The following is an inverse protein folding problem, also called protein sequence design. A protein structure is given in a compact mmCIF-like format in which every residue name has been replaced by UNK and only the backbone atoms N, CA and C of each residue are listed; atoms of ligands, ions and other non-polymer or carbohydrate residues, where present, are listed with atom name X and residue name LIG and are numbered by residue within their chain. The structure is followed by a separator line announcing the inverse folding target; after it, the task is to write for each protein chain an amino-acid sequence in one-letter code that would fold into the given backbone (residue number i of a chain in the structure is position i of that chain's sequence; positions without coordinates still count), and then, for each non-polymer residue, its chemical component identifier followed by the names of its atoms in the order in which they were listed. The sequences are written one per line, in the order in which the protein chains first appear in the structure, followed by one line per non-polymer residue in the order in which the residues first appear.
data_IF_134414930826
#
_entry.id   IF_134414930826
#
_cell.length_a   1.000
_cell.length_b   1.000
_cell.length_c   1.000
_cell.angle_alpha   90.00
_cell.angle_beta   90.00
_cell.angle_gamma   90.00
#
_symmetry.space_group_name_H-M   'P 1'
#
loop_
_entity.id
_entity.type
_entity.pdbx_description
1 polymer ?
#
# COMPACT_ATOMS: atom_id res chain seq x y z
N UNK A 1 10.32 -10.21 3.73
CA UNK A 1 8.92 -10.74 3.69
C UNK A 1 8.60 -10.99 2.62
N UNK A 2 8.47 -10.11 1.58
CA UNK A 2 7.66 -10.18 0.55
C UNK A 2 8.58 -11.46 -0.18
N UNK A 3 9.60 -12.41 -0.04
CA UNK A 3 9.56 -13.70 -1.32
C UNK A 3 8.71 -14.23 -0.32
N UNK A 4 8.44 -14.23 0.75
CA UNK A 4 7.19 -15.16 1.47
C UNK A 4 5.82 -15.24 0.78
N UNK A 5 5.76 -13.75 0.35
CA UNK A 5 4.13 -13.42 -0.60
C UNK A 5 4.13 -14.41 -1.68
N UNK A 6 5.60 -13.66 -2.40
CA UNK A 6 5.57 -14.92 -3.86
C UNK A 6 5.63 -16.02 -3.71
N UNK A 7 6.52 -16.79 -2.75
CA UNK A 7 6.00 -17.86 -2.44
C UNK A 7 5.06 -18.35 -2.20
N UNK A 8 4.15 -17.93 -1.49
CA UNK A 8 2.68 -18.43 -1.39
C UNK A 8 1.67 -18.42 -2.38
N UNK A 9 2.08 -17.27 -3.55
CA UNK A 9 0.73 -16.73 -4.42
C UNK A 9 1.62 -18.05 -5.63
N UNK A 10 2.99 -18.54 -5.56
CA UNK A 10 2.98 -19.77 -6.29
C UNK A 10 2.55 -20.86 -6.20
N UNK A 11 2.34 -21.04 -4.96
CA UNK A 11 2.48 -22.32 -4.26
C UNK A 11 0.33 -22.42 -4.40
N UNK A 12 0.05 -21.57 -4.50
CA UNK A 12 -2.03 -21.67 -4.83
C UNK A 12 -2.03 -21.07 -5.76
N UNK A 13 -1.04 -20.47 -7.28
CA UNK A 13 -1.55 -20.66 -8.29
C UNK A 13 -2.37 -20.96 -8.94
N UNK A 14 -2.20 -22.53 -8.65
CA UNK A 14 -2.85 -23.58 -9.41
C UNK A 14 -4.48 -23.77 -8.94
N UNK A 15 -4.62 -23.80 -7.54
CA UNK A 15 -5.83 -23.92 -6.81
C UNK A 15 -6.80 -22.26 -6.60
N UNK A 16 -6.20 -21.62 -7.06
CA UNK A 16 -6.84 -19.74 -7.09
C UNK A 16 -7.83 -19.43 -8.15
N UNK A 17 -9.14 -19.32 -7.97
CA UNK A 17 -9.80 -18.90 -9.07
C UNK A 17 -9.40 -18.29 -10.33
N UNK A 18 -9.82 -18.20 -11.34
CA UNK A 18 -9.19 -18.29 -12.40
C UNK A 18 -9.43 -16.36 -12.93
N UNK A 19 -9.61 -16.18 -12.23
CA UNK A 19 -10.01 -14.45 -12.34
C UNK A 19 -8.66 -13.87 -11.28
N UNK A 20 -8.25 -14.02 -10.43
CA UNK A 20 -7.57 -14.35 -9.67
C UNK A 20 -6.04 -14.68 -9.99
N UNK A 21 -6.51 -15.85 -10.71
CA UNK A 21 -5.05 -16.04 -11.26
C UNK A 21 -4.16 -14.87 -12.10
N UNK A 22 -4.63 -14.80 -13.00
CA UNK A 22 -4.25 -13.79 -14.01
C UNK A 22 -3.81 -12.27 -12.91
N UNK A 23 -4.49 -12.00 -11.95
CA UNK A 23 -3.75 -10.62 -10.62
C UNK A 23 -2.37 -11.58 -10.22
N UNK A 24 -2.58 -12.51 -9.88
CA UNK A 24 -1.39 -13.46 -9.26
C UNK A 24 -0.34 -13.02 -9.95
N UNK A 25 -0.35 -13.59 -11.63
CA UNK A 25 0.36 -13.81 -12.80
C UNK A 25 1.18 -12.59 -13.10
N UNK A 26 0.48 -11.05 -12.93
CA UNK A 26 0.71 -10.27 -12.87
C UNK A 26 1.48 -9.89 -11.85
N UNK A 27 1.49 -10.02 -10.59
CA UNK A 27 2.49 -9.64 -9.54
C UNK A 27 3.51 -10.58 -9.73
N UNK A 28 3.75 -11.81 -10.29
CA UNK A 28 4.65 -12.57 -10.19
C UNK A 28 5.75 -12.04 -11.47
N UNK A 29 4.81 -11.11 -12.34
CA UNK A 29 5.88 -10.55 -13.76
C UNK A 29 6.06 -9.25 -13.26
N UNK A 30 5.66 -8.22 -12.36
CA UNK A 30 6.11 -6.80 -11.93
C UNK A 30 6.63 -7.18 -10.74
N UNK A 31 7.14 -8.41 -10.63
CA UNK A 31 8.12 -8.98 -9.19
C UNK A 31 8.91 -7.57 -8.23
N UNK A 32 10.10 -7.04 -9.46
CA UNK A 32 10.58 -5.71 -8.23
C UNK A 32 10.11 -4.37 -8.13
N UNK A 33 8.86 -4.01 -8.83
CA UNK A 33 7.79 -3.19 -8.87
C UNK A 33 6.42 -3.49 -7.27
N UNK A 34 6.97 -4.59 -7.40
CA UNK A 34 5.60 -5.45 -6.62
C UNK A 34 6.50 -5.15 -4.68
N UNK A 35 7.57 -5.49 -4.92
CA UNK A 35 8.45 -5.53 -3.69
C UNK A 35 9.27 -4.35 -3.22
N UNK A 36 9.24 -3.31 -4.41
CA UNK A 36 9.71 -2.26 -3.72
C UNK A 36 8.40 -1.04 -3.32
N UNK A 37 7.12 -1.74 -4.04
CA UNK A 37 5.78 -0.87 -3.28
C UNK A 37 5.22 -1.96 -2.19
N UNK A 38 5.69 -3.13 -1.66
CA UNK A 38 5.58 -3.39 -0.66
C UNK A 38 6.46 -3.24 0.23
N UNK A 39 8.08 -2.99 0.04
CA UNK A 39 8.88 -2.77 1.40
C UNK A 39 9.10 -1.36 1.05
N UNK A 40 8.61 -0.42 0.27
CA UNK A 40 8.67 0.97 0.05
C UNK A 40 7.34 1.30 0.75
N UNK A 41 7.09 1.81 1.93
CA UNK A 41 5.76 2.36 2.29
C UNK A 41 5.63 3.73 1.85
N UNK A 42 5.12 3.66 0.54
CA UNK A 42 5.27 4.80 -0.82
C UNK A 42 5.12 5.73 -0.27
N UNK A 43 6.31 6.74 -0.57
CA UNK A 43 6.41 8.25 -0.39
C UNK A 43 6.03 8.81 1.17
N UNK A 44 7.22 7.94 1.96
CA UNK A 44 7.04 8.84 3.39
C UNK A 44 8.20 9.88 3.61
N UNK A 45 9.57 10.07 2.24
CA UNK A 45 10.72 10.08 2.76
C UNK A 45 10.57 11.77 2.08
N UNK A 46 9.77 12.00 1.14
CA UNK A 46 9.55 13.16 -0.35
C UNK A 46 8.33 13.99 0.51
N UNK A 47 7.33 13.22 1.30
CA UNK A 47 5.98 14.37 2.38
C UNK A 47 6.50 14.34 3.34
N UNK A 48 7.60 13.94 3.85
CA UNK A 48 8.88 14.38 5.43
C UNK A 48 9.30 15.56 4.97
N UNK A 49 9.26 16.08 3.93
CA UNK A 49 10.39 17.10 3.97
C UNK A 49 9.20 18.09 3.40
N UNK A 50 7.92 18.16 3.23
CA UNK A 50 6.84 18.71 2.51
C UNK A 50 6.25 19.33 4.31
N UNK A 51 5.81 18.21 5.01
CA UNK A 51 5.80 18.54 6.11
C UNK A 51 6.32 19.64 7.66
N UNK A 52 7.38 19.37 7.30
CA UNK A 52 8.25 20.53 8.54
C UNK A 52 8.61 21.68 8.02
N UNK A 53 8.12 22.01 6.40
CA UNK A 53 7.74 23.52 6.39
C UNK A 53 6.30 23.61 6.36
N UNK A 54 5.18 22.41 6.05
CA UNK A 54 4.02 22.92 6.24
C UNK A 54 3.22 22.52 7.77
N UNK A 55 4.26 22.14 8.38
CA UNK A 55 4.08 22.29 9.91
C UNK A 55 3.40 23.59 10.37
N UNK A 56 3.96 24.93 9.73
CA UNK A 56 3.71 26.09 10.28
C UNK A 56 2.48 26.42 9.23
N UNK A 57 1.96 25.44 8.87
CA UNK A 57 0.65 25.88 7.76
C UNK A 57 -0.47 24.95 8.14
N UNK A 58 -0.18 23.81 9.06
CA UNK A 58 -1.19 22.87 9.12
C UNK A 58 -1.71 22.96 10.52
N UNK A 59 -1.37 23.36 11.53
CA UNK A 59 -1.42 23.65 12.57
C UNK A 59 -2.87 24.58 12.57
N UNK A 60 -3.44 25.41 11.76
CA UNK A 60 -4.18 26.00 10.97
C UNK A 60 -5.40 25.46 10.23
N UNK A 61 -5.12 23.81 10.10
CA UNK A 61 -6.44 22.78 10.06
C UNK A 61 -6.93 21.83 9.88
N UNK A 62 -5.85 21.01 10.53
CA UNK A 62 -6.32 20.19 11.84
C UNK A 62 -7.61 19.96 12.46
N UNK A 63 -8.68 20.66 12.29
CA UNK A 63 -10.04 20.55 13.12
C UNK A 63 -10.86 20.05 12.07
N UNK A 64 -11.07 19.59 10.41
CA UNK A 64 -11.84 19.24 9.85
C UNK A 64 -11.41 17.55 10.27
N UNK A 65 -12.91 16.62 10.76
CA UNK A 65 -12.99 15.81 11.01
C UNK A 65 -13.13 14.83 10.01
N UNK A 66 -12.48 15.32 8.71
CA UNK A 66 -12.91 14.37 7.08
C UNK A 66 -11.64 12.91 6.86
N UNK A 67 -10.47 13.19 7.75
CA UNK A 67 -9.81 12.10 7.79
C UNK A 67 -9.97 10.97 8.95
N UNK A 68 -10.35 11.18 9.61
CA UNK A 68 -10.37 9.73 10.33
C UNK A 68 -11.82 9.13 9.65
N UNK A 69 -13.12 9.83 9.66
CA UNK A 69 -13.87 9.45 8.89
C UNK A 69 -13.44 8.21 8.00
N UNK A 70 -12.80 8.65 7.07
CA UNK A 70 -12.40 7.74 6.09
C UNK A 70 -11.28 6.49 6.27
N UNK A 71 -10.15 6.67 7.65
CA UNK A 71 -9.66 6.12 8.36
C UNK A 71 -10.81 4.57 8.52
N UNK A 72 -11.59 4.92 9.33
CA UNK A 72 -12.72 3.61 10.36
C UNK A 72 -13.64 3.13 8.77
N UNK A 73 -13.62 4.03 7.88
CA UNK A 73 -14.23 2.87 6.23
C UNK A 73 -13.10 2.01 6.08
N UNK A 74 -11.87 2.05 6.23
CA UNK A 74 -11.05 1.04 5.48
C UNK A 74 -10.68 0.14 6.35
N UNK A 75 -10.86 0.65 7.93
CA UNK A 75 -10.00 -0.82 8.86
C UNK A 75 -11.66 -1.64 8.97
N UNK A 76 -12.91 -1.48 8.63
CA UNK A 76 -14.11 -2.67 8.71
C UNK A 76 -13.82 -3.15 6.89
N UNK A 77 -12.95 -3.71 5.87
CA UNK A 77 -12.94 -4.33 5.01
C UNK A 77 -12.14 -5.11 5.65
#
# INVERSE_FOLDING_TARGET
QTNHFFDLIEENLSAVHPIFQTVCRTFLKDRDKITNALELPYSNAKLEALTISSRSLSATLLDSGTLTTLRNAFSSL
#
